data_IF_020782858620
#
_entry.id   IF_020782858620
#
_cell.length_a   1.000
_cell.length_b   1.000
_cell.length_c   1.000
_cell.angle_alpha   90.00
_cell.angle_beta   90.00
_cell.angle_gamma   90.00
#
_symmetry.space_group_name_H-M   'P 1'
#
loop_
_entity.id
_entity.type
_entity.pdbx_description
1 polymer ?
#
# COMPACT_ATOMS: atom_id res chain seq x y z
N UNK A 1 -21.54 -7.57 -29.20
CA UNK A 1 -21.72 -8.48 -28.05
C UNK A 1 -20.41 -8.86 -27.78
N UNK A 2 -19.93 -9.50 -28.37
CA UNK A 2 -18.09 -9.91 -28.14
C UNK A 2 -17.40 -9.17 -27.12
N UNK A 3 -17.37 -7.56 -27.84
CA UNK A 3 -16.22 -6.52 -27.36
C UNK A 3 -16.69 -6.36 -25.97
N UNK A 4 -18.19 -6.05 -25.51
CA UNK A 4 -18.81 -5.67 -24.50
C UNK A 4 -18.51 -6.16 -23.19
N UNK A 5 -18.49 -7.58 -23.06
CA UNK A 5 -18.20 -8.22 -22.44
C UNK A 5 -16.29 -8.31 -21.87
N UNK A 6 -15.70 -8.27 -22.99
CA UNK A 6 -14.06 -7.76 -22.88
C UNK A 6 -14.24 -6.32 -21.91
N UNK A 7 -14.68 -5.65 -22.15
CA UNK A 7 -14.53 -4.53 -21.96
C UNK A 7 -14.73 -4.46 -20.11
N UNK A 8 -16.05 -5.29 -20.07
CA UNK A 8 -16.47 -5.42 -18.73
C UNK A 8 -15.60 -6.42 -17.85
N UNK A 9 -14.53 -7.49 -18.32
CA UNK A 9 -13.35 -8.14 -17.67
C UNK A 9 -12.68 -7.03 -17.61
N UNK A 10 -12.11 -6.54 -17.99
CA UNK A 10 -11.01 -5.29 -17.72
C UNK A 10 -10.97 -4.33 -16.89
N UNK A 11 -12.47 -4.20 -16.90
CA UNK A 11 -12.83 -3.16 -15.96
C UNK A 11 -13.13 -3.14 -14.59
N UNK A 12 -13.34 -4.60 -14.38
CA UNK A 12 -13.72 -5.45 -12.81
C UNK A 12 -11.97 -5.77 -12.77
N UNK A 13 -11.16 -6.28 -13.67
CA UNK A 13 -9.57 -6.71 -13.25
C UNK A 13 -9.35 -5.37 -12.72
N UNK A 14 -9.35 -4.62 -13.83
CA UNK A 14 -8.83 -3.03 -13.00
C UNK A 14 -9.50 -2.92 -11.38
N UNK A 15 -10.38 -2.73 -11.12
CA UNK A 15 -11.02 -2.47 -9.92
C UNK A 15 -10.91 -3.35 -9.07
N UNK A 16 -10.47 -4.41 -9.04
CA UNK A 16 -9.79 -5.22 -8.03
C UNK A 16 -8.71 -5.13 -7.57
N UNK A 17 -7.58 -4.72 -8.77
CA UNK A 17 -6.28 -4.39 -8.83
C UNK A 17 -6.26 -3.41 -7.84
N UNK A 18 -6.93 -2.49 -8.26
CA UNK A 18 -6.42 -1.03 -7.47
C UNK A 18 -7.44 -0.83 -5.73
N UNK A 19 -8.39 -1.74 -5.49
CA UNK A 19 -8.61 -1.92 -4.39
C UNK A 19 -7.63 -3.12 -3.21
N UNK A 20 -7.08 -3.68 -3.71
CA UNK A 20 -6.05 -4.97 -3.43
C UNK A 20 -4.69 -3.74 -3.07
N UNK A 21 -4.53 -2.53 -3.94
CA UNK A 21 -3.25 -2.16 -3.59
C UNK A 21 -3.43 -1.00 -2.50
N UNK A 22 -5.14 -0.71 -2.48
CA UNK A 22 -5.17 0.65 -1.52
C UNK A 22 -5.49 -0.23 0.00
N UNK A 23 -5.97 -1.52 0.22
CA UNK A 23 -5.69 -2.30 1.29
C UNK A 23 -4.67 -2.61 1.71
N UNK A 24 -4.08 -3.02 0.72
CA UNK A 24 -2.26 -3.64 1.10
C UNK A 24 -1.78 -1.84 1.73
N UNK A 25 -1.72 -0.86 1.58
CA UNK A 25 -1.61 0.62 1.66
C UNK A 25 -1.68 0.70 3.00
N UNK A 26 -3.10 0.35 3.29
CA UNK A 26 -4.20 1.09 4.81
C UNK A 26 -3.68 -0.20 6.08
N UNK A 27 -3.43 -1.38 5.55
CA UNK A 27 -2.76 -1.96 6.15
C UNK A 27 -1.26 -2.10 6.90
N UNK A 28 -0.25 -1.26 5.86
CA UNK A 28 0.99 -1.31 6.43
C UNK A 28 0.64 0.39 7.28
N UNK A 29 0.40 1.47 6.81
CA UNK A 29 0.46 2.85 7.64
C UNK A 29 -0.41 2.05 8.89
N UNK A 30 -1.73 0.81 9.16
CA UNK A 30 -2.33 0.77 10.38
C UNK A 30 -1.19 0.10 11.31
N UNK A 31 -0.50 -0.85 10.64
CA UNK A 31 0.88 -1.54 11.53
C UNK A 31 1.75 -1.11 11.88
N UNK A 32 1.99 0.24 11.39
CA UNK A 32 3.09 1.54 11.80
C UNK A 32 2.74 2.61 12.82
N UNK A 33 1.45 2.78 12.37
CA UNK A 33 0.57 3.69 14.00
C UNK A 33 0.54 2.58 15.02
N UNK A 34 0.52 1.13 14.81
CA UNK A 34 0.28 0.16 16.12
C UNK A 34 2.00 0.07 17.17
N UNK A 35 2.95 0.10 16.15
CA UNK A 35 4.32 0.37 17.00
C UNK A 35 4.79 2.05 17.44
N UNK A 36 3.22 2.70 17.19
CA UNK A 36 3.73 4.30 17.38
C UNK A 36 4.96 4.85 16.48
N UNK A 37 5.37 4.47 15.49
CA UNK A 37 6.03 4.67 14.48
C UNK A 37 5.55 5.72 13.69
N UNK A 38 5.73 6.39 12.38
CA UNK A 38 6.16 7.37 11.69
C UNK A 38 6.71 7.09 10.15
N UNK A 39 5.75 6.99 9.14
CA UNK A 39 5.99 7.15 8.10
C UNK A 39 6.66 8.22 7.04
N UNK A 40 8.37 7.66 7.40
CA UNK A 40 8.76 8.64 6.49
C UNK A 40 9.35 7.71 4.98
N UNK A 41 10.52 8.62 4.19
CA UNK A 41 10.71 8.91 3.06
C UNK A 41 12.04 7.57 3.30
N UNK A 42 13.24 7.98 4.32
CA UNK A 42 14.08 7.44 4.57
C UNK A 42 14.38 7.63 6.60
N UNK A 43 14.32 6.23 7.36
CA UNK A 43 14.86 6.48 8.59
C UNK A 43 16.12 6.99 8.72
N UNK A 44 16.11 7.97 10.06
CA UNK A 44 16.99 8.40 10.75
C UNK A 44 17.77 7.39 11.02
N UNK A 45 19.02 7.84 11.36
CA UNK A 45 20.28 6.70 11.59
C UNK A 45 19.90 5.95 13.19
N UNK A 46 19.81 7.12 13.77
CA UNK A 46 18.96 6.73 15.68
C UNK A 46 17.79 5.74 15.30
N UNK A 47 17.05 5.87 14.73
CA UNK A 47 15.59 5.29 14.30
C UNK A 47 15.49 3.43 14.02
N UNK A 48 14.88 2.89 14.41
CA UNK A 48 14.60 1.43 13.83
C UNK A 48 13.74 1.52 12.81
N UNK A 49 13.98 0.68 11.51
CA UNK A 49 13.37 0.63 10.12
C UNK A 49 12.13 -1.07 10.60
N UNK A 50 11.32 -0.30 10.73
CA UNK A 50 10.00 -1.61 10.85
C UNK A 50 8.92 -1.86 9.61
N UNK A 51 10.17 -1.55 8.33
CA UNK A 51 9.33 -2.16 6.84
C UNK A 51 9.02 -0.87 6.39
N UNK A 52 7.89 -0.87 5.66
CA UNK A 52 7.22 -0.25 4.39
C UNK A 52 6.03 0.23 5.12
N UNK A 53 5.10 1.31 5.06
CA UNK A 53 4.30 1.94 4.99
C UNK A 53 3.81 2.20 3.61
N UNK A 54 3.99 2.23 2.66
CA UNK A 54 3.29 2.23 1.28
C UNK A 54 4.65 1.66 0.53
N UNK A 55 4.86 0.09 -0.23
CA UNK A 55 6.00 -0.48 -0.76
C UNK A 55 6.64 0.77 -1.85
N UNK A 56 7.51 0.47 -1.37
CA UNK A 56 8.80 1.03 -1.39
C UNK A 56 8.75 2.29 -2.04
N UNK A 57 7.95 3.42 -1.32
CA UNK A 57 8.14 4.62 -1.28
C UNK A 57 8.47 5.02 0.22
N UNK A 58 7.57 4.72 1.49
CA UNK A 58 7.99 4.84 3.22
C UNK A 58 8.12 4.03 3.74
N UNK A 59 8.96 4.05 4.82
CA UNK A 59 9.54 3.52 5.50
C UNK A 59 8.77 4.03 7.14
N UNK A 60 8.50 3.03 7.53
CA UNK A 60 8.42 2.84 9.08
C UNK A 60 9.10 3.04 10.13
N UNK A 61 9.33 4.17 10.81
CA UNK A 61 10.64 4.81 11.90
C UNK A 61 9.83 4.80 12.68
N UNK A 62 10.69 4.36 14.15
CA UNK A 62 10.39 4.69 15.89
C UNK A 62 11.47 4.93 15.78
#
# INVERSE_FOLDING_TARGET
MKFHLFFFILLFGATILTARSHIDIKNGIERCEKVRGMCKTVCDIDEYDYGYCIRWRNQCCT
#
